data_IF_016348199741
#
_entry.id   IF_016348199741
#
_cell.length_a   1.000
_cell.length_b   1.000
_cell.length_c   1.000
_cell.angle_alpha   90.00
_cell.angle_beta   90.00
_cell.angle_gamma   90.00
#
_symmetry.space_group_name_H-M   'P 1'
#
loop_
_entity.id
_entity.type
_entity.pdbx_description
1 polymer ?
#
# COMPACT_ATOMS: atom_id res chain seq x y z
N UNK A 1 -11.51 -7.44 3.79
CA UNK A 1 -11.99 -6.26 2.48
C UNK A 1 -11.41 -4.47 3.33
N UNK A 2 -10.94 -4.38 2.26
CA UNK A 2 -10.30 -2.91 2.74
C UNK A 2 -11.20 -1.88 2.15
N UNK A 3 -10.63 -0.32 2.73
CA UNK A 3 -11.43 0.41 1.56
C UNK A 3 -10.68 0.87 0.08
N UNK A 4 -9.60 0.44 0.59
CA UNK A 4 -8.63 1.20 -0.33
C UNK A 4 -7.01 0.47 -0.41
N UNK A 5 -7.25 -0.36 -1.73
CA UNK A 5 -5.71 -1.01 -1.94
C UNK A 5 -4.60 -0.84 -3.31
N UNK A 6 -3.73 0.11 -2.64
CA UNK A 6 -3.11 0.60 -3.30
C UNK A 6 -1.51 -0.78 -3.87
N UNK A 7 -1.56 -1.28 -4.72
CA UNK A 7 -0.70 -2.44 -5.52
C UNK A 7 0.37 -1.96 -6.40
N UNK A 8 1.70 -2.59 -5.83
CA UNK A 8 2.77 -2.85 -7.05
C UNK A 8 3.28 -1.52 -6.58
N UNK A 9 3.31 -0.46 -5.28
CA UNK A 9 4.01 0.36 -4.77
C UNK A 9 5.37 0.21 -4.89
N UNK A 10 6.27 1.43 -4.76
CA UNK A 10 7.72 1.26 -3.96
C UNK A 10 7.23 2.34 -2.72
N UNK A 11 7.50 1.70 -1.84
CA UNK A 11 6.77 2.22 -0.47
C UNK A 11 8.37 3.29 0.01
N UNK A 12 7.83 3.73 0.52
CA UNK A 12 9.13 5.14 1.28
C UNK A 12 8.07 5.73 2.54
N UNK A 13 8.52 5.01 3.94
CA UNK A 13 8.26 4.91 5.13
C UNK A 13 8.20 6.38 5.63
N UNK A 14 9.23 7.11 5.59
CA UNK A 14 9.55 8.41 5.66
C UNK A 14 10.53 7.96 7.14
N UNK A 15 10.95 6.82 7.65
CA UNK A 15 11.47 6.81 8.52
C UNK A 15 13.72 7.11 8.05
N UNK A 16 13.78 7.21 6.58
CA UNK A 16 15.03 7.55 6.41
C UNK A 16 15.93 6.03 5.93
N UNK A 17 14.76 5.11 6.16
CA UNK A 17 15.08 3.57 5.40
C UNK A 17 15.48 3.62 3.92
N UNK A 18 16.10 2.60 3.54
CA UNK A 18 15.38 2.67 1.81
C UNK A 18 13.87 1.81 1.47
N UNK A 19 13.59 2.25 0.69
CA UNK A 19 12.25 1.55 0.16
C UNK A 19 12.37 0.50 -0.37
N UNK A 20 10.81 -0.20 -0.17
CA UNK A 20 10.87 -1.40 -1.02
C UNK A 20 9.30 -1.45 -1.56
N UNK A 21 9.76 -2.32 -2.60
CA UNK A 21 8.09 -3.23 -3.78
C UNK A 21 6.82 -3.88 -2.23
N UNK A 22 6.10 -3.04 -2.50
CA UNK A 22 4.72 -3.80 -1.86
C UNK A 22 3.87 -2.94 -2.27
N UNK A 23 2.56 -3.31 -0.62
CA UNK A 23 1.28 -2.76 -0.99
C UNK A 23 1.06 -2.19 0.32
N UNK A 24 0.12 -1.72 0.08
CA UNK A 24 -0.74 -0.97 1.63
C UNK A 24 -2.20 -0.77 1.51
N UNK A 25 -2.61 -1.46 2.80
CA UNK A 25 -4.06 -1.82 2.53
C UNK A 25 -4.72 0.09 3.29
N UNK A 26 -5.71 0.57 3.44
CA UNK A 26 -6.17 1.19 3.78
C UNK A 26 -7.51 1.10 4.49
N UNK A 27 -8.15 1.23 5.88
CA UNK A 27 -9.34 1.50 6.53
C UNK A 27 -9.58 2.60 6.84
N UNK A 28 -10.47 3.62 6.33
CA UNK A 28 -11.51 4.46 7.00
C UNK A 28 -10.10 5.81 6.53
N UNK A 29 -9.70 6.06 7.68
CA UNK A 29 -8.28 7.75 7.65
C UNK A 29 -7.31 6.49 7.93
N UNK A 30 -7.27 5.32 8.27
CA UNK A 30 -5.34 4.15 8.19
C UNK A 30 -5.05 3.61 7.66
N UNK A 31 -3.99 3.61 7.87
CA UNK A 31 -3.56 2.47 7.10
C UNK A 31 -3.53 0.93 8.07
N UNK A 32 -4.12 0.48 7.18
CA UNK A 32 -4.45 -1.05 8.30
C UNK A 32 -3.77 -2.40 7.71
N UNK A 33 -2.33 -1.98 6.77
CA UNK A 33 -1.87 -3.20 6.18
C UNK A 33 -0.96 -2.69 5.46
N UNK A 34 0.67 -3.08 5.56
CA UNK A 34 1.92 -2.86 4.59
C UNK A 34 2.18 -3.63 3.98
N UNK A 35 3.22 -4.12 3.29
CA UNK A 35 3.75 -5.38 2.78
C UNK A 35 3.17 -6.00 2.00
N UNK A 36 2.93 -7.46 2.21
CA UNK A 36 1.76 -8.16 1.69
C UNK A 36 0.47 -8.19 1.66
N UNK A 37 -0.52 -7.36 0.79
CA UNK A 37 -1.99 -7.70 1.96
C UNK A 37 -2.68 -9.02 0.62
N UNK A 38 -3.17 -9.61 1.45
CA UNK A 38 -3.52 -10.84 0.93
C UNK A 38 -5.14 -10.72 0.95
N UNK A 39 -5.59 -9.88 0.94
CA UNK A 39 -7.76 -9.60 1.16
C UNK A 39 -7.44 -8.25 -0.20
N UNK A 40 -8.88 -8.22 -0.86
CA UNK A 40 -8.95 -7.05 -1.94
C UNK A 40 -9.67 -6.30 -0.96
N UNK A 41 -9.07 -4.82 -1.96
CA UNK A 41 -9.95 -3.34 -1.44
C UNK A 41 -11.30 -3.34 -2.62
N UNK A 42 -11.85 -2.34 -1.85
CA UNK A 42 -13.59 -1.76 -2.48
C UNK A 42 -12.60 -1.03 -3.50
N UNK A 43 -11.69 -0.41 -3.23
CA UNK A 43 -11.18 0.08 -4.61
C UNK A 43 -9.66 -0.16 -4.69
N UNK A 44 -9.35 -0.71 -6.00
CA UNK A 44 -7.62 -0.74 -5.98
C UNK A 44 -7.19 -0.26 -6.94
N UNK A 45 -6.13 0.25 -6.41
CA UNK A 45 -5.11 0.96 -7.53
C UNK A 45 -3.51 0.53 -8.15
N UNK A 46 -3.39 0.25 -8.77
CA UNK A 46 -2.07 0.21 -9.70
C UNK A 46 -0.86 1.52 -9.39
N UNK A 47 -0.14 1.46 -8.47
CA UNK A 47 1.15 2.27 -8.17
C UNK A 47 2.19 1.89 -8.76
N UNK A 48 2.17 0.49 -9.93
CA UNK A 48 3.82 0.38 -10.45
C UNK A 48 4.11 1.34 -10.88
N UNK A 49 5.79 1.59 -10.43
CA UNK A 49 6.96 2.69 -10.73
C UNK A 49 6.69 3.81 -10.19
N UNK A 50 5.61 3.64 -9.18
CA UNK A 50 5.45 5.05 -8.04
C UNK A 50 5.82 5.07 -6.91
N UNK A 51 6.12 6.24 -5.80
CA UNK A 51 6.86 6.36 -5.09
C UNK A 51 5.69 6.77 -4.24
N UNK A 52 5.21 5.59 -2.91
CA UNK A 52 3.98 5.90 -2.11
C UNK A 52 4.56 5.46 -0.64
#
# INVERSE_FOLDING_TARGET
MLDVVIRNAHIIDGTGTPGWTGEIGLEGDKIAALGVVDCEGRREIDAGGQVV
#
